data_IF_628798809439
#
_entry.id   IF_628798809439
#
_cell.length_a   1.000
_cell.length_b   1.000
_cell.length_c   1.000
_cell.angle_alpha   90.00
_cell.angle_beta   90.00
_cell.angle_gamma   90.00
#
_symmetry.space_group_name_H-M   'P 1'
#
loop_
_entity.id
_entity.type
_entity.pdbx_description
1 polymer ?
#
# COMPACT_ATOMS: atom_id res chain seq x y z
N UNK A 1 -11.29 36.44 0.41
CA UNK A 1 -11.45 35.17 0.05
C UNK A 1 -12.11 35.16 1.35
N UNK A 2 -13.21 34.57 0.62
CA UNK A 2 -13.98 34.00 2.28
C UNK A 2 -13.51 32.94 3.27
N UNK A 3 -13.72 32.97 4.67
CA UNK A 3 -13.31 32.19 5.43
C UNK A 3 -13.85 30.75 5.23
N UNK A 4 -14.71 30.46 4.32
CA UNK A 4 -14.73 29.22 4.05
C UNK A 4 -14.07 28.45 3.42
N UNK A 5 -13.46 29.46 2.31
CA UNK A 5 -12.31 28.75 1.72
C UNK A 5 -11.22 28.14 2.01
N UNK A 6 -10.86 29.16 3.52
CA UNK A 6 -9.33 28.42 4.12
C UNK A 6 -9.72 27.58 4.69
N UNK A 7 -11.01 27.63 5.42
CA UNK A 7 -11.73 26.34 5.97
C UNK A 7 -11.20 25.20 5.34
N UNK A 8 -11.89 24.79 4.65
CA UNK A 8 -11.74 23.76 3.15
C UNK A 8 -10.41 23.33 3.05
N UNK A 9 -9.33 24.17 2.51
CA UNK A 9 -8.03 23.95 2.85
C UNK A 9 -7.12 23.50 3.78
N UNK A 10 -7.61 24.09 4.77
CA UNK A 10 -6.76 22.96 6.11
C UNK A 10 -7.58 22.31 6.20
N UNK A 11 -8.71 21.65 6.38
CA UNK A 11 -9.43 20.50 6.27
C UNK A 11 -9.03 19.37 5.25
N UNK A 12 -8.60 19.58 4.17
CA UNK A 12 -8.11 18.88 2.97
C UNK A 12 -6.84 18.54 3.41
N UNK A 13 -5.53 19.39 3.47
CA UNK A 13 -4.43 19.58 4.28
C UNK A 13 -4.40 18.39 5.18
N UNK A 14 -5.11 18.56 6.08
CA UNK A 14 -5.24 17.58 7.46
C UNK A 14 -5.74 16.04 6.77
N UNK A 15 -6.59 16.25 5.63
CA UNK A 15 -7.17 14.93 5.20
C UNK A 15 -5.66 13.92 4.76
N UNK A 16 -5.05 14.47 3.49
CA UNK A 16 -3.81 14.58 2.93
C UNK A 16 -2.64 14.19 3.95
N UNK A 17 -2.55 14.57 4.99
CA UNK A 17 -1.89 14.35 6.22
C UNK A 17 -2.07 12.77 7.11
N UNK A 18 -3.17 12.68 7.22
CA UNK A 18 -3.93 11.37 7.41
C UNK A 18 -3.45 10.20 6.26
N UNK A 19 -3.62 10.56 5.15
CA UNK A 19 -3.48 9.91 4.34
C UNK A 19 -2.29 9.05 3.95
N UNK A 20 -1.00 10.16 3.95
CA UNK A 20 0.41 9.68 4.32
C UNK A 20 0.46 9.12 5.22
N UNK A 21 0.17 9.33 6.69
CA UNK A 21 0.37 8.74 7.55
C UNK A 21 -0.33 7.06 8.05
N UNK A 22 -1.55 6.59 7.11
CA UNK A 22 -1.65 5.37 7.09
C UNK A 22 -1.01 4.30 5.83
N UNK A 23 -0.51 5.42 5.01
CA UNK A 23 -0.03 5.20 3.54
C UNK A 23 1.69 4.41 4.27
N UNK A 24 2.23 5.07 5.14
CA UNK A 24 3.36 5.20 5.93
C UNK A 24 3.37 3.56 6.77
N UNK A 25 2.03 3.38 7.38
CA UNK A 25 1.90 2.09 7.95
C UNK A 25 1.67 0.64 7.16
N UNK A 26 0.85 0.94 6.25
CA UNK A 26 0.98 -0.03 4.77
C UNK A 26 2.09 -0.21 4.82
N UNK A 27 3.15 0.47 4.32
CA UNK A 27 4.47 0.13 4.13
C UNK A 27 4.81 -0.76 5.09
N UNK A 28 4.84 0.10 6.20
CA UNK A 28 5.67 -1.16 7.68
C UNK A 28 4.92 -2.28 7.20
N UNK A 29 3.71 -2.66 7.57
CA UNK A 29 3.15 -4.01 7.73
C UNK A 29 3.80 -4.85 5.96
N UNK A 30 3.83 -4.12 4.76
CA UNK A 30 4.42 -4.69 3.30
C UNK A 30 6.06 -5.06 4.25
N UNK A 31 6.89 -4.39 4.85
CA UNK A 31 8.60 -4.43 5.20
C UNK A 31 8.01 -5.95 5.94
N UNK A 32 7.56 -6.09 6.92
CA UNK A 32 7.25 -7.23 8.11
C UNK A 32 6.47 -8.42 7.18
N UNK A 33 5.53 -8.05 6.68
CA UNK A 33 5.55 -9.38 5.74
C UNK A 33 6.33 -10.23 5.19
N UNK A 34 7.28 -8.94 4.05
CA UNK A 34 8.52 -9.67 3.12
C UNK A 34 9.75 -9.93 3.88
N UNK A 35 9.72 -9.69 5.29
CA UNK A 35 10.65 -9.82 6.04
C UNK A 35 10.58 -11.19 6.75
N UNK A 36 9.40 -11.78 6.93
CA UNK A 36 8.68 -12.93 8.01
C UNK A 36 8.54 -13.88 6.01
N UNK A 37 8.60 -13.84 5.08
CA UNK A 37 8.70 -14.70 4.16
C UNK A 37 9.89 -15.08 4.44
N UNK A 38 11.01 -14.24 3.98
CA UNK A 38 12.55 -14.45 3.75
C UNK A 38 12.93 -15.05 5.11
N UNK A 39 12.56 -15.15 6.51
CA UNK A 39 12.77 -15.08 7.63
C UNK A 39 12.42 -17.39 7.74
N UNK A 40 11.49 -17.18 6.90
CA UNK A 40 10.27 -18.68 6.53
C UNK A 40 11.21 -19.25 5.51
N UNK A 41 11.31 -18.64 4.79
CA UNK A 41 12.61 -19.10 3.47
C UNK A 41 13.91 -19.83 3.69
N UNK A 42 14.59 -19.34 4.50
CA UNK A 42 15.56 -19.45 5.63
C UNK A 42 15.81 -20.29 6.70
N UNK A 43 14.25 -20.44 6.76
CA UNK A 43 13.94 -21.47 8.09
C UNK A 43 15.09 -21.38 9.68
N UNK A 44 14.50 -19.75 9.75
CA UNK A 44 14.83 -18.86 10.70
C UNK A 44 13.54 -18.59 11.87
N UNK A 45 12.19 -18.90 10.51
CA UNK A 45 11.17 -18.62 11.03
C UNK A 45 10.31 -20.07 11.03
N UNK A 46 9.47 -20.92 12.07
CA UNK A 46 8.77 -21.59 11.29
C UNK A 46 7.39 -21.67 10.80
N UNK A 47 6.57 -22.72 10.25
CA UNK A 47 5.96 -22.21 9.14
C UNK A 47 4.51 -21.43 10.26
N UNK A 48 3.96 -22.10 11.62
CA UNK A 48 3.05 -21.32 12.35
C UNK A 48 3.62 -20.25 12.81
N UNK A 49 4.92 -19.90 13.06
CA UNK A 49 4.86 -18.16 13.08
C UNK A 49 4.97 -17.86 12.04
N UNK A 50 5.07 -17.80 10.89
CA UNK A 50 5.43 -17.51 9.71
C UNK A 50 3.92 -16.90 9.78
N UNK A 51 2.86 -17.96 9.70
CA UNK A 51 1.39 -18.05 9.18
C UNK A 51 1.11 -17.13 11.12
N UNK A 52 1.38 -16.76 11.61
CA UNK A 52 0.70 -16.06 12.65
C UNK A 52 1.08 -14.53 12.33
N UNK A 53 1.98 -13.83 11.72
CA UNK A 53 2.32 -13.15 11.27
C UNK A 53 1.57 -12.60 10.00
N UNK A 54 1.74 -13.54 8.97
CA UNK A 54 0.38 -13.57 7.84
C UNK A 54 -1.17 -12.86 8.48
N UNK A 55 -1.43 -13.22 9.74
CA UNK A 55 -2.72 -13.07 9.96
C UNK A 55 -2.90 -12.11 10.51
N UNK A 56 -1.98 -11.29 11.33
CA UNK A 56 -1.34 -10.01 11.81
C UNK A 56 -1.25 -9.07 10.92
N UNK A 57 -0.84 -9.21 9.76
CA UNK A 57 -0.64 -8.36 8.52
C UNK A 57 -1.88 -7.36 8.39
N UNK A 58 -2.83 -8.74 7.83
CA UNK A 58 -3.77 -9.26 7.48
C UNK A 58 -4.88 -8.64 7.91
N UNK A 59 -4.68 -8.25 9.05
CA UNK A 59 -5.50 -7.89 10.19
C UNK A 59 -5.53 -6.25 9.90
N UNK A 60 -4.27 -5.60 9.63
CA UNK A 60 -3.52 -4.43 9.86
C UNK A 60 -3.42 -3.75 8.76
N UNK A 61 -3.43 -4.58 7.56
CA UNK A 61 -3.64 -4.34 5.90
C UNK A 61 -5.55 -3.98 5.76
N UNK A 62 -6.33 -4.62 6.77
CA UNK A 62 -7.48 -4.03 6.71
C UNK A 62 -8.06 -2.54 7.61
N UNK A 63 -7.61 -2.74 8.70
CA UNK A 63 -7.94 -1.74 9.44
C UNK A 63 -7.39 -0.40 8.87
N UNK A 64 -5.65 -0.41 7.85
CA UNK A 64 -5.41 0.82 7.53
C UNK A 64 -6.14 1.31 5.97
N UNK A 65 -6.68 -0.13 5.15
CA UNK A 65 -7.51 0.02 3.99
C UNK A 65 -9.00 0.78 4.54
N UNK A 66 -9.35 0.64 6.08
CA UNK A 66 -10.51 1.41 6.15
C UNK A 66 -10.39 2.51 6.82
N UNK A 67 -9.44 2.92 7.08
CA UNK A 67 -8.93 4.24 7.21
C UNK A 67 -8.78 4.85 6.30
N UNK A 68 -8.14 4.68 5.06
CA UNK A 68 -7.88 5.47 3.64
C UNK A 68 -9.37 5.45 3.08
N UNK A 69 -10.00 4.30 2.89
CA UNK A 69 -11.56 4.30 2.61
C UNK A 69 -12.25 5.35 3.19
N UNK A 70 -12.14 5.80 4.53
CA UNK A 70 -12.88 6.73 4.97
C UNK A 70 -12.43 8.15 4.81
N UNK A 71 -11.20 8.31 4.62
CA UNK A 71 -10.56 9.77 4.40
C UNK A 71 -10.72 9.80 2.76
N UNK A 72 -10.73 8.86 1.68
CA UNK A 72 -11.39 8.90 0.34
C UNK A 72 -12.78 9.56 0.61
N UNK A 73 -13.74 8.60 1.24
CA UNK A 73 -15.32 9.05 1.53
C UNK A 73 -15.49 10.74 1.71
N UNK A 74 -14.55 11.47 2.65
CA UNK A 74 -14.43 12.22 3.43
C UNK A 74 -14.12 13.38 2.63
N UNK A 75 -12.96 13.18 1.95
CA UNK A 75 -12.75 14.58 0.90
C UNK A 75 -13.68 14.53 -0.21
N UNK A 76 -13.85 16.43 -0.01
CA UNK A 76 -14.74 16.65 -0.94
C UNK A 76 -14.11 17.38 -2.46
N UNK A 77 -12.70 16.99 -3.05
CA UNK A 77 -11.72 16.90 -3.99
C UNK A 77 -12.31 15.93 -4.98
N UNK A 78 -12.86 15.62 -5.49
CA UNK A 78 -13.33 14.59 -6.52
C UNK A 78 -12.07 13.83 -7.22
N UNK A 79 -11.15 15.01 -7.54
CA UNK A 79 -9.87 14.66 -8.28
C UNK A 79 -8.84 13.66 -7.44
N UNK A 80 -8.91 13.95 -6.36
CA UNK A 80 -8.20 13.64 -5.16
C UNK A 80 -8.38 12.33 -4.45
N UNK A 81 -10.02 12.35 -4.25
CA UNK A 81 -10.80 11.19 -4.24
C UNK A 81 -10.43 10.21 -4.63
N UNK A 82 -10.22 10.51 -6.47
CA UNK A 82 -10.09 9.39 -7.46
C UNK A 82 -9.08 9.10 -7.09
N UNK A 83 -7.91 9.59 -7.06
CA UNK A 83 -6.31 9.51 -7.12
C UNK A 83 -6.07 8.38 -5.68
N UNK A 84 -6.80 8.82 -4.63
CA UNK A 84 -6.82 7.85 -2.98
C UNK A 84 -7.32 6.50 -3.95
N UNK A 85 -8.39 6.16 -4.86
CA UNK A 85 -9.22 5.32 -4.83
C UNK A 85 -8.05 4.54 -5.94
N UNK A 86 -7.26 5.15 -6.49
CA UNK A 86 -6.10 4.47 -7.56
C UNK A 86 -5.34 3.90 -6.94
N UNK A 87 -4.50 4.61 -6.26
CA UNK A 87 -3.91 4.03 -4.70
C UNK A 87 -4.41 2.82 -4.51
N UNK A 88 -5.54 2.70 -3.97
CA UNK A 88 -6.03 1.83 -2.77
C UNK A 88 -6.04 0.26 -3.89
N UNK A 89 -6.74 0.64 -5.06
CA UNK A 89 -6.44 -0.71 -5.66
C UNK A 89 -5.51 -0.92 -6.84
N UNK A 90 -4.31 -0.09 -6.34
CA UNK A 90 -3.09 -0.14 -6.95
C UNK A 90 -2.17 -1.05 -6.04
N UNK A 91 -2.07 -0.51 -4.89
CA UNK A 91 -1.94 -1.03 -3.53
C UNK A 91 -2.48 -2.42 -2.88
N UNK A 92 -3.34 -2.93 -3.82
CA UNK A 92 -4.06 -4.40 -4.03
C UNK A 92 -3.59 -5.29 -4.49
N UNK A 93 -3.45 -4.76 -6.02
CA UNK A 93 -2.14 -5.43 -6.68
C UNK A 93 -0.85 -5.61 -6.21
N UNK A 94 -0.46 -4.56 -5.61
CA UNK A 94 0.71 -4.88 -5.30
C UNK A 94 0.82 -6.31 -4.39
N UNK A 95 0.04 -6.41 -3.22
CA UNK A 95 -0.11 -7.44 -2.27
C UNK A 95 -0.91 -8.64 -2.95
N UNK A 96 -1.49 -8.49 -4.43
CA UNK A 96 -1.83 -9.50 -5.00
C UNK A 96 -0.73 -10.40 -5.90
N UNK A 97 0.42 -9.59 -6.65
CA UNK A 97 1.61 -9.93 -7.17
C UNK A 97 2.18 -10.34 -6.32
N UNK A 98 2.61 -9.92 -4.89
CA UNK A 98 3.10 -10.58 -3.82
C UNK A 98 3.26 -11.86 -3.60
N UNK A 99 1.65 -11.83 -3.18
CA UNK A 99 1.36 -13.41 -2.48
C UNK A 99 1.57 -14.33 -3.62
N UNK A 100 1.32 -14.20 -4.91
CA UNK A 100 1.46 -15.11 -6.04
C UNK A 100 3.05 -15.36 -6.23
N UNK A 101 3.54 -14.40 -5.75
CA UNK A 101 4.83 -15.00 -5.60
C UNK A 101 5.63 -15.61 -4.66
N UNK A 102 5.29 -15.53 -3.45
CA UNK A 102 4.85 -16.02 -2.08
C UNK A 102 4.89 -17.86 -2.28
N UNK A 103 3.64 -17.76 -2.81
CA UNK A 103 2.81 -19.35 -2.97
C UNK A 103 3.58 -19.76 -4.44
N UNK A 104 4.31 -19.57 -5.29
CA UNK A 104 5.07 -20.46 -6.14
C UNK A 104 6.24 -20.72 -5.77
N UNK A 105 7.25 -19.42 -5.11
CA UNK A 105 8.29 -19.89 -4.36
C UNK A 105 8.42 -21.57 -3.36
N UNK A 106 6.70 -21.40 -2.15
CA UNK A 106 7.00 -22.30 -1.61
C UNK A 106 6.65 -23.66 -2.93
N UNK A 107 5.79 -23.53 -3.49
CA UNK A 107 5.64 -24.90 -4.50
C UNK A 107 6.62 -25.25 -4.82
N UNK A 108 7.47 -24.00 -5.45
CA UNK A 108 8.78 -24.90 -6.19
C UNK A 108 9.89 -25.17 -5.10
N UNK A 109 10.10 -25.23 -3.82
CA UNK A 109 10.29 -25.28 -2.94
C UNK A 109 10.00 -26.70 -2.10
N UNK A 110 8.53 -26.65 -2.24
CA UNK A 110 8.14 -28.41 -2.07
C UNK A 110 7.83 -28.95 -3.21
N UNK A 111 8.09 -28.70 -4.44
CA UNK A 111 7.61 -29.46 -5.52
C UNK A 111 8.88 -29.43 -6.58
N UNK A 112 9.02 -30.80 -7.09
CA UNK A 112 10.21 -30.41 -8.77
C UNK A 112 9.80 -29.98 -9.47
N UNK A 113 8.60 -29.28 -9.69
CA UNK A 113 8.28 -28.47 -10.41
C UNK A 113 9.03 -26.28 -10.64
N UNK A 114 9.33 -26.38 -11.96
CA UNK A 114 10.11 -25.16 -12.25
C UNK A 114 8.80 -24.10 -12.70
N UNK A 115 8.88 -23.30 -11.68
CA UNK A 115 8.34 -21.94 -11.89
C UNK A 115 8.87 -20.33 -12.03
N UNK A 116 9.88 -20.19 -12.06
CA UNK A 116 10.89 -19.39 -12.28
C UNK A 116 10.33 -18.81 -13.22
N UNK A 117 9.97 -18.74 -14.55
CA UNK A 117 9.68 -17.99 -15.82
C UNK A 117 7.93 -17.28 -14.76
N UNK A 118 7.19 -18.03 -14.48
CA UNK A 118 6.39 -17.06 -14.13
C UNK A 118 6.67 -16.77 -12.57
N UNK A 119 7.28 -16.96 -11.88
CA UNK A 119 7.45 -15.91 -10.47
C UNK A 119 8.61 -15.08 -11.11
N UNK A 120 9.18 -14.42 -11.94
CA UNK A 120 9.75 -13.15 -12.93
C UNK A 120 8.94 -12.92 -13.61
N UNK A 121 7.93 -13.22 -14.51
CA UNK A 121 6.32 -12.61 -14.75
C UNK A 121 5.46 -11.53 -13.64
N UNK A 122 5.48 -12.24 -12.54
CA UNK A 122 4.88 -11.67 -11.49
C UNK A 122 6.10 -10.66 -10.70
N UNK A 123 7.10 -10.83 -10.62
CA UNK A 123 8.19 -9.88 -10.32
C UNK A 123 8.23 -8.40 -11.06
N UNK A 124 7.75 -8.70 -12.30
CA UNK A 124 7.72 -7.74 -13.62
C UNK A 124 7.01 -6.34 -13.12
N UNK A 125 5.47 -7.73 -12.80
CA UNK A 125 4.55 -6.92 -12.87
C UNK A 125 4.26 -5.96 -11.43
N UNK A 126 5.08 -6.47 -10.76
CA UNK A 126 4.88 -5.62 -8.83
C UNK A 126 6.09 -5.05 -9.26
N UNK A 127 7.20 -4.71 -9.79
CA UNK A 127 7.95 -3.54 -10.18
C UNK A 127 7.24 -2.41 -10.83
N UNK A 128 6.36 -2.75 -11.74
CA UNK A 128 4.85 -1.62 -12.71
C UNK A 128 4.47 -1.49 -11.68
N UNK A 129 3.77 -2.12 -10.93
CA UNK A 129 3.00 -1.85 -9.28
C UNK A 129 3.61 -0.65 -8.60
N UNK A 130 4.85 -1.19 -8.11
CA UNK A 130 5.66 0.06 -7.16
C UNK A 130 5.85 1.33 -8.04
N UNK A 131 6.36 1.08 -9.24
CA UNK A 131 6.23 2.26 -10.16
C UNK A 131 5.25 3.32 -9.88
N UNK A 132 4.03 2.91 -10.02
CA UNK A 132 2.66 3.63 -10.17
C UNK A 132 2.48 3.78 -8.79
N UNK A 133 2.04 3.00 -7.78
CA UNK A 133 2.14 3.70 -6.70
C UNK A 133 3.03 5.12 -6.09
N UNK A 134 4.48 4.81 -6.39
CA UNK A 134 5.12 5.97 -6.64
C UNK A 134 4.77 7.51 -7.29
N UNK A 135 4.00 7.39 -8.61
CA UNK A 135 3.74 8.05 -9.30
C UNK A 135 2.32 8.93 -8.47
N UNK A 136 1.71 8.03 -8.22
CA UNK A 136 0.34 8.58 -7.67
C UNK A 136 0.80 9.32 -6.24
N UNK A 137 1.55 8.83 -5.14
CA UNK A 137 1.94 9.04 -4.42
C UNK A 137 2.84 10.43 -4.47
N UNK A 138 3.48 11.11 -5.56
CA UNK A 138 3.67 11.92 -5.61
C UNK A 138 2.94 13.16 -6.26
N UNK A 139 2.20 12.69 -7.27
CA UNK A 139 1.24 14.01 -7.32
C UNK A 139 0.28 14.48 -6.08
N UNK A 140 -0.08 13.66 -5.19
CA UNK A 140 -0.77 13.60 -3.79
C UNK A 140 0.38 14.53 -3.04
N UNK A 141 1.74 14.39 -3.24
CA UNK A 141 2.32 14.92 -2.66
C UNK A 141 2.24 16.88 -3.23
N UNK A 142 2.17 17.02 -4.41
CA UNK A 142 2.44 18.14 -5.25
C UNK A 142 0.81 18.83 -4.57
N UNK A 143 0.28 18.35 -4.78
CA UNK A 143 -1.47 18.53 -4.02
C UNK A 143 -1.23 19.28 -2.69
N UNK A 144 -0.93 18.32 -1.73
CA UNK A 144 -0.50 18.73 -0.20
C UNK A 144 0.50 19.73 -0.54
N UNK A 145 1.73 20.17 -1.05
CA UNK A 145 2.46 21.44 -0.90
C UNK A 145 1.86 22.34 -1.80
N UNK A 146 1.07 22.32 -2.89
CA UNK A 146 0.14 23.25 -3.36
C UNK A 146 -0.72 23.95 -2.38
N UNK A 147 -1.87 23.04 -1.71
CA UNK A 147 -2.58 23.25 -0.09
C UNK A 147 -1.50 24.06 0.35
N UNK A 148 -0.73 23.89 0.78
CA UNK A 148 0.27 24.49 2.12
C UNK A 148 0.45 26.04 1.68
N UNK A 149 0.88 26.23 0.89
CA UNK A 149 1.53 26.85 -0.34
C UNK A 149 0.20 28.43 -0.14
N UNK A 150 -1.05 27.72 -0.19
CA UNK A 150 -2.20 28.98 0.08
C UNK A 150 -2.90 28.78 1.72
N UNK A 151 -2.47 28.44 2.27
CA UNK A 151 -2.39 28.40 3.90
C UNK A 151 -1.76 29.20 4.73
N UNK A 152 -0.78 29.27 4.36
CA UNK A 152 0.38 29.91 5.12
C UNK A 152 0.29 31.74 4.49
#
# INVERSE_FOLDING_TARGET
MSNSTLEQNELLSKQLQNLFKSQNTRNELYQEFEIAFKDYLSEKCPAEQYQSICRIVTEGFQDVSLEIQNIERDISNKVIARMIRDLQETERKKLQETVQIQILTIQAKETDKDYDETINQHQQRLKEVVEKIQEIMDELREEMVGLASLVC
#
